data_IF_127421337040
#
_entry.id   IF_127421337040
#
_cell.length_a   1.000
_cell.length_b   1.000
_cell.length_c   1.000
_cell.angle_alpha   90.00
_cell.angle_beta   90.00
_cell.angle_gamma   90.00
#
_symmetry.space_group_name_H-M   'P 1'
#
loop_
_entity.id
_entity.type
_entity.pdbx_description
1 polymer ?
#
# COMPACT_ATOMS: atom_id res chain seq x y z
N UNK A 1 -81.05 17.72 -59.28
CA UNK A 1 -80.20 17.35 -60.53
C UNK A 1 -79.82 15.91 -60.08
N UNK A 2 -80.57 14.97 -60.77
CA UNK A 2 -80.22 13.46 -61.05
C UNK A 2 -79.90 13.46 -62.43
N UNK A 3 -78.30 13.03 -62.45
CA UNK A 3 -78.41 12.18 -63.33
C UNK A 3 -78.77 11.00 -63.80
N UNK A 4 -79.71 11.09 -65.39
CA UNK A 4 -79.77 9.44 -65.70
C UNK A 4 -79.25 8.87 -66.10
N UNK A 5 -78.46 8.16 -66.10
CA UNK A 5 -77.33 7.57 -66.56
C UNK A 5 -78.12 6.45 -67.77
N UNK A 6 -78.02 6.87 -68.43
CA UNK A 6 -78.62 6.05 -69.93
C UNK A 6 -78.35 4.56 -69.90
N UNK A 7 -79.44 3.54 -70.43
CA UNK A 7 -78.76 2.42 -70.75
C UNK A 7 -77.78 2.09 -71.37
N UNK A 8 -76.38 1.21 -70.35
CA UNK A 8 -75.49 1.11 -71.70
C UNK A 8 -75.50 -0.12 -72.09
N UNK A 9 -76.59 -0.77 -72.40
CA UNK A 9 -75.98 -2.38 -72.83
C UNK A 9 -77.96 -2.25 -73.68
N UNK A 10 -78.55 -1.03 -74.23
CA UNK A 10 -79.52 -1.00 -75.73
C UNK A 10 -78.71 -1.00 -76.84
N UNK A 11 -78.51 -2.55 -77.44
CA UNK A 11 -78.13 -2.43 -78.77
C UNK A 11 -77.29 -4.06 -78.70
N UNK A 12 -76.60 -4.53 -77.39
CA UNK A 12 -75.75 -5.63 -77.75
C UNK A 12 -76.18 -7.12 -77.87
N UNK A 13 -75.77 -8.03 -78.35
CA UNK A 13 -76.23 -9.12 -78.31
C UNK A 13 -75.65 -10.24 -77.30
N UNK A 14 -76.68 -11.46 -76.38
CA UNK A 14 -76.69 -11.64 -75.33
C UNK A 14 -75.12 -12.60 -75.71
N UNK A 15 -74.68 -12.87 -76.74
CA UNK A 15 -73.10 -13.64 -76.56
C UNK A 15 -71.74 -12.08 -76.27
N UNK A 16 -72.28 -10.99 -76.66
CA UNK A 16 -71.37 -9.94 -76.29
C UNK A 16 -71.59 -10.03 -74.90
N UNK A 17 -72.64 -9.33 -74.14
CA UNK A 17 -72.08 -9.40 -72.88
C UNK A 17 -71.48 -10.72 -71.95
N UNK A 18 -72.11 -11.40 -72.67
CA UNK A 18 -71.15 -13.05 -72.04
C UNK A 18 -69.89 -12.71 -71.64
N UNK A 19 -68.86 -12.55 -73.09
CA UNK A 19 -67.80 -12.13 -73.26
C UNK A 19 -67.40 -11.08 -72.48
N UNK A 20 -67.78 -10.12 -71.96
CA UNK A 20 -67.69 -8.97 -71.52
C UNK A 20 -67.30 -8.98 -70.23
N UNK A 21 -68.61 -10.51 -69.35
CA UNK A 21 -69.19 -11.02 -68.25
C UNK A 21 -67.83 -11.55 -68.06
N UNK A 22 -66.95 -12.49 -68.88
CA UNK A 22 -65.68 -13.32 -68.71
C UNK A 22 -64.26 -12.15 -68.63
N UNK A 23 -64.41 -10.96 -69.14
CA UNK A 23 -63.62 -10.40 -69.27
C UNK A 23 -63.14 -9.79 -67.76
N UNK A 24 -64.84 -9.20 -67.38
CA UNK A 24 -64.68 -8.63 -65.93
C UNK A 24 -64.19 -9.75 -64.76
N UNK A 25 -65.14 -10.64 -64.71
CA UNK A 25 -64.30 -11.75 -64.34
C UNK A 25 -63.15 -11.87 -63.80
N UNK A 26 -62.12 -12.39 -64.78
CA UNK A 26 -60.96 -12.29 -64.91
C UNK A 26 -60.04 -10.88 -64.44
N UNK A 27 -60.37 -9.94 -64.81
CA UNK A 27 -59.98 -8.34 -64.39
C UNK A 27 -59.78 -8.64 -63.06
N UNK A 28 -61.02 -8.86 -62.01
CA UNK A 28 -60.98 -9.25 -60.80
C UNK A 28 -60.29 -10.21 -59.91
N UNK A 29 -60.05 -11.21 -60.85
CA UNK A 29 -59.18 -12.29 -60.18
C UNK A 29 -57.68 -11.98 -60.28
N UNK A 30 -57.28 -10.71 -61.34
CA UNK A 30 -56.11 -10.06 -60.74
C UNK A 30 -56.02 -9.28 -60.14
N UNK A 31 -57.08 -8.35 -60.04
CA UNK A 31 -57.01 -7.47 -59.15
C UNK A 31 -57.10 -8.09 -57.41
N UNK A 32 -57.63 -9.56 -57.74
CA UNK A 32 -57.19 -9.62 -55.99
C UNK A 32 -56.06 -10.28 -55.88
N UNK A 33 -55.62 -10.54 -57.02
CA UNK A 33 -53.85 -11.86 -56.86
C UNK A 33 -53.04 -10.44 -55.99
N UNK A 34 -53.37 -9.16 -56.56
CA UNK A 34 -52.37 -8.58 -56.76
C UNK A 34 -52.85 -7.18 -55.55
N UNK A 35 -53.90 -7.85 -54.69
CA UNK A 35 -54.37 -7.49 -53.57
C UNK A 35 -53.57 -8.20 -52.33
N UNK A 36 -53.45 -9.57 -52.62
CA UNK A 36 -52.96 -10.24 -51.88
C UNK A 36 -51.49 -10.09 -51.67
N UNK A 37 -51.01 -9.82 -53.02
CA UNK A 37 -49.35 -9.90 -52.90
C UNK A 37 -49.24 -8.37 -52.74
N UNK A 38 -50.27 -7.10 -52.36
CA UNK A 38 -49.83 -5.91 -51.98
C UNK A 38 -50.05 -6.24 -50.29
N UNK A 39 -50.89 -7.19 -49.60
CA UNK A 39 -51.10 -7.42 -48.46
C UNK A 39 -49.50 -8.37 -48.19
N UNK A 40 -49.05 -9.11 -48.30
CA UNK A 40 -48.05 -9.89 -48.02
C UNK A 40 -46.68 -8.74 -48.12
N UNK A 41 -46.50 -8.08 -49.22
CA UNK A 41 -45.39 -6.84 -49.44
C UNK A 41 -45.33 -6.02 -48.00
N UNK A 42 -46.68 -5.78 -47.27
CA UNK A 42 -47.14 -5.27 -46.46
C UNK A 42 -46.65 -5.61 -45.05
N UNK A 43 -47.03 -6.48 -45.09
CA UNK A 43 -46.62 -7.75 -44.18
C UNK A 43 -45.09 -7.92 -43.75
N UNK A 44 -44.17 -8.16 -45.04
CA UNK A 44 -42.68 -8.22 -44.95
C UNK A 44 -41.96 -6.81 -44.55
N UNK A 45 -43.00 -6.04 -45.21
CA UNK A 45 -42.40 -4.26 -45.24
C UNK A 45 -42.50 -3.82 -43.38
N UNK A 46 -43.35 -4.25 -42.89
CA UNK A 46 -43.63 -4.42 -41.06
C UNK A 46 -43.13 -4.98 -40.62
N UNK A 47 -42.36 -6.18 -40.90
CA UNK A 47 -41.59 -7.09 -40.47
C UNK A 47 -40.51 -6.97 -40.05
N UNK A 48 -39.79 -6.07 -41.12
CA UNK A 48 -38.57 -5.42 -41.59
C UNK A 48 -38.13 -4.19 -40.91
N UNK A 49 -39.38 -3.51 -40.64
CA UNK A 49 -38.91 -2.11 -40.01
C UNK A 49 -39.23 -2.33 -38.36
N UNK A 50 -40.22 -3.28 -37.61
CA UNK A 50 -40.31 -4.06 -36.43
C UNK A 50 -38.69 -5.06 -36.08
N UNK A 51 -37.89 -5.58 -37.02
CA UNK A 51 -36.77 -5.93 -37.05
C UNK A 51 -35.52 -5.00 -36.69
N UNK A 52 -35.83 -4.33 -36.25
CA UNK A 52 -35.05 -2.73 -35.72
C UNK A 52 -33.65 -3.27 -34.79
N UNK A 53 -32.62 -4.22 -35.57
CA UNK A 53 -31.66 -4.65 -34.97
C UNK A 53 -30.69 -3.56 -34.83
N UNK A 54 -30.51 -2.93 -36.16
CA UNK A 54 -29.39 -1.58 -35.65
C UNK A 54 -30.20 -0.61 -34.32
N UNK A 55 -31.65 -0.90 -34.13
CA UNK A 55 -31.94 0.10 -32.80
C UNK A 55 -30.92 -0.41 -31.23
N UNK A 56 -31.56 -1.94 -31.39
CA UNK A 56 -30.74 -2.24 -30.27
C UNK A 56 -29.43 -2.33 -30.44
N UNK A 57 -28.47 -2.58 -31.18
CA UNK A 57 -27.06 -2.54 -31.33
C UNK A 57 -26.16 -0.88 -30.64
N UNK A 58 -27.08 -0.15 -31.38
CA UNK A 58 -26.38 1.30 -31.42
C UNK A 58 -26.83 1.71 -29.29
N UNK A 59 -27.77 1.32 -29.23
CA UNK A 59 -28.27 1.14 -27.68
C UNK A 59 -27.19 0.02 -26.51
N UNK A 60 -26.64 -0.70 -27.05
CA UNK A 60 -25.89 -1.58 -26.59
C UNK A 60 -24.59 -0.76 -26.15
N UNK A 61 -24.47 -0.63 -27.63
CA UNK A 61 -22.59 -0.08 -27.79
C UNK A 61 -22.54 1.28 -26.84
N UNK A 62 -23.50 1.87 -26.79
CA UNK A 62 -23.84 3.20 -25.90
C UNK A 62 -23.80 3.04 -24.62
N UNK A 63 -24.03 2.10 -24.03
CA UNK A 63 -24.09 1.19 -23.13
C UNK A 63 -22.47 0.91 -22.64
N UNK A 64 -22.28 0.34 -23.31
CA UNK A 64 -20.55 -0.23 -23.11
C UNK A 64 -19.73 0.47 -22.89
N UNK A 65 -19.98 1.98 -23.90
CA UNK A 65 -19.50 3.06 -23.73
C UNK A 65 -19.09 4.10 -22.49
N UNK A 66 -20.55 3.87 -21.75
CA UNK A 66 -21.00 4.55 -20.57
C UNK A 66 -20.13 4.06 -19.35
N UNK A 67 -20.27 2.59 -19.65
CA UNK A 67 -19.42 1.55 -18.60
C UNK A 67 -18.14 2.09 -18.43
N UNK A 68 -17.59 1.72 -20.04
CA UNK A 68 -15.82 2.39 -20.48
C UNK A 68 -15.65 3.49 -19.39
N UNK A 69 -16.24 4.32 -19.93
CA UNK A 69 -16.26 6.10 -19.55
C UNK A 69 -16.06 6.03 -17.71
N UNK A 70 -17.05 5.51 -17.32
CA UNK A 70 -17.18 4.91 -15.68
C UNK A 70 -16.04 4.68 -14.91
N UNK A 71 -15.22 3.46 -15.85
CA UNK A 71 -13.91 3.13 -15.63
C UNK A 71 -12.90 3.79 -15.68
N UNK A 72 -12.85 4.87 -16.46
CA UNK A 72 -11.65 5.93 -16.91
C UNK A 72 -11.70 6.80 -16.07
N UNK A 73 -13.05 7.14 -15.43
CA UNK A 73 -13.16 8.37 -14.61
C UNK A 73 -12.67 7.92 -13.36
N UNK A 74 -12.89 6.37 -12.73
CA UNK A 74 -12.52 5.95 -11.52
C UNK A 74 -11.22 5.85 -11.60
N UNK A 75 -10.34 5.35 -12.76
CA UNK A 75 -9.18 5.38 -12.72
C UNK A 75 -8.16 7.18 -13.01
N UNK A 76 -9.07 7.66 -13.55
CA UNK A 76 -8.68 9.11 -13.31
C UNK A 76 -8.38 9.60 -12.04
N UNK A 77 -9.82 9.73 -11.15
CA UNK A 77 -9.87 9.43 -10.14
C UNK A 77 -8.92 9.45 -8.46
N UNK A 78 -8.71 7.74 -9.17
CA UNK A 78 -7.39 7.10 -8.39
C UNK A 78 -6.06 7.58 -8.67
N UNK A 79 -5.58 7.41 -9.78
CA UNK A 79 -4.36 8.11 -10.26
C UNK A 79 -3.74 10.17 -9.37
N UNK A 80 -4.99 10.76 -9.74
CA UNK A 80 -5.14 12.04 -9.14
C UNK A 80 -4.99 11.75 -7.17
N UNK A 81 -5.57 11.26 -6.67
CA UNK A 81 -5.76 10.85 -5.43
C UNK A 81 -4.11 10.33 -5.15
N UNK A 82 -3.69 9.06 -5.83
CA UNK A 82 -1.93 8.96 -5.80
C UNK A 82 -1.00 10.02 -6.11
N UNK A 83 -1.13 10.81 -7.22
CA UNK A 83 -0.54 11.92 -7.20
C UNK A 83 -0.35 12.96 -6.10
N UNK A 84 -1.72 13.19 -5.75
CA UNK A 84 -2.09 14.30 -4.72
C UNK A 84 -1.41 13.47 -3.22
N UNK A 85 -1.39 12.63 -2.90
CA UNK A 85 -0.63 11.68 -2.12
C UNK A 85 1.01 12.05 -2.26
N UNK A 86 1.43 11.50 -3.10
CA UNK A 86 2.79 12.06 -3.25
C UNK A 86 3.21 13.11 -3.62
N UNK A 87 2.41 14.15 -3.78
CA UNK A 87 2.22 15.39 -3.42
C UNK A 87 2.22 16.06 -2.13
N UNK A 88 1.77 15.09 -1.44
CA UNK A 88 1.40 15.46 0.17
C UNK A 88 2.06 16.37 0.63
N UNK A 89 1.82 17.40 1.20
CA UNK A 89 2.47 18.35 1.32
C UNK A 89 3.67 18.68 1.25
N UNK A 90 4.40 18.82 0.00
CA UNK A 90 6.20 18.75 -0.39
C UNK A 90 6.55 20.16 0.62
N UNK A 91 5.82 20.80 1.57
CA UNK A 91 6.59 21.61 2.23
C UNK A 91 6.53 21.32 3.79
N UNK A 92 6.42 19.60 3.79
CA UNK A 92 7.06 18.99 5.38
C UNK A 92 8.32 17.92 5.15
N UNK A 93 8.36 17.11 3.63
CA UNK A 93 9.47 16.39 3.70
C UNK A 93 10.90 17.18 3.19
N UNK A 94 10.92 18.62 2.56
CA UNK A 94 11.31 19.01 1.80
C UNK A 94 11.85 20.65 2.31
N UNK A 95 10.68 21.00 3.13
CA UNK A 95 11.31 22.62 3.34
C UNK A 95 12.31 22.84 3.95
N UNK A 96 13.40 21.70 4.71
CA UNK A 96 14.47 22.16 4.95
C UNK A 96 15.39 22.45 3.81
N UNK A 97 15.20 21.85 2.81
CA UNK A 97 16.00 21.75 1.64
C UNK A 97 15.72 22.79 0.67
N UNK A 98 14.22 23.37 0.84
CA UNK A 98 13.85 23.98 -0.25
C UNK A 98 13.74 25.49 0.03
N UNK A 99 14.32 26.03 1.33
CA UNK A 99 14.60 27.48 1.93
C UNK A 99 16.24 27.69 1.39
N UNK A 100 17.21 26.81 1.05
CA UNK A 100 17.93 27.23 0.51
C UNK A 100 18.05 27.09 -1.27
N UNK A 101 17.44 26.44 -1.63
CA UNK A 101 16.78 26.45 -2.91
C UNK A 101 16.51 28.01 -2.93
N UNK A 102 15.69 28.77 -2.40
CA UNK A 102 15.29 30.18 -2.68
C UNK A 102 16.46 31.33 -2.46
N UNK A 103 17.69 30.69 -1.96
CA UNK A 103 18.49 31.69 -1.34
C UNK A 103 19.41 32.14 -2.84
N UNK A 104 19.78 33.28 -2.69
CA UNK A 104 21.03 33.52 -3.53
C UNK A 104 22.07 32.79 -3.60
N UNK A 105 22.93 32.49 -4.58
CA UNK A 105 24.18 31.71 -4.64
C UNK A 105 25.11 32.31 -3.41
N UNK A 106 25.68 34.04 -3.91
CA UNK A 106 26.05 34.05 -2.64
C UNK A 106 25.69 34.39 -1.01
N UNK A 107 24.68 34.15 -0.65
CA UNK A 107 23.78 33.82 0.50
C UNK A 107 24.40 32.36 0.92
N UNK A 108 24.22 31.19 -0.49
CA UNK A 108 24.09 30.03 -0.05
C UNK A 108 26.10 29.82 0.28
N UNK A 109 27.07 30.61 -0.60
CA UNK A 109 28.30 30.60 -0.68
C UNK A 109 28.94 30.85 1.52
N UNK A 110 27.85 32.20 1.42
CA UNK A 110 28.54 32.90 3.62
C UNK A 110 27.99 31.38 3.98
N UNK A 111 27.18 31.09 3.91
CA UNK A 111 26.57 29.82 4.90
C UNK A 111 27.07 28.95 4.53
N UNK A 112 27.50 28.16 3.78
CA UNK A 112 28.75 26.99 3.73
C UNK A 112 29.91 27.15 4.35
N UNK A 113 30.31 28.19 4.06
CA UNK A 113 32.00 28.67 4.58
C UNK A 113 31.75 28.60 6.06
N UNK A 114 30.61 29.31 7.03
CA UNK A 114 30.09 29.26 8.26
C UNK A 114 29.86 27.59 8.41
N UNK A 115 29.50 26.93 7.93
CA UNK A 115 28.66 25.66 8.60
C UNK A 115 29.89 24.95 8.43
N UNK A 116 31.63 25.34 7.51
CA UNK A 116 32.64 24.43 7.21
C UNK A 116 33.54 25.00 8.61
N UNK A 117 33.42 25.76 8.99
CA UNK A 117 33.77 26.44 10.53
C UNK A 117 33.54 26.18 11.42
N UNK A 118 32.06 26.09 11.63
CA UNK A 118 31.77 25.26 12.92
C UNK A 118 31.57 23.67 12.59
N UNK A 119 31.17 22.85 11.63
CA UNK A 119 32.22 21.59 11.80
C UNK A 119 33.73 21.02 12.11
N UNK A 120 34.25 22.46 11.85
CA UNK A 120 35.96 22.01 12.08
C UNK A 120 35.48 22.45 13.83
N UNK A 121 35.22 23.28 14.00
CA UNK A 121 34.73 23.48 15.50
C UNK A 121 34.27 22.40 16.73
N UNK A 122 33.24 22.04 15.66
CA UNK A 122 32.64 20.61 17.06
C UNK A 122 33.41 19.57 16.71
N UNK A 123 34.26 18.77 15.63
CA UNK A 123 35.26 17.90 15.33
C UNK A 123 36.37 18.25 16.28
N UNK A 124 36.80 19.23 16.66
CA UNK A 124 38.22 19.54 17.86
C UNK A 124 37.33 19.08 18.87
N UNK A 125 36.66 19.90 19.09
CA UNK A 125 35.58 19.22 20.95
C UNK A 125 35.65 17.93 21.16
N UNK A 126 35.06 17.30 19.58
CA UNK A 126 34.64 16.05 19.93
C UNK A 126 35.81 15.34 20.64
N UNK A 127 37.44 15.87 19.57
CA UNK A 127 38.67 15.38 19.65
C UNK A 127 38.99 15.36 21.34
N UNK A 128 39.23 16.57 21.77
CA UNK A 128 39.27 17.14 22.91
C UNK A 128 38.05 16.28 24.12
N UNK A 129 37.19 15.69 23.70
CA UNK A 129 36.46 15.06 24.94
C UNK A 129 37.47 13.86 25.06
N UNK A 130 36.89 13.38 24.06
CA UNK A 130 37.72 11.99 23.59
C UNK A 130 39.04 11.54 24.48
N UNK A 131 39.98 12.76 24.18
CA UNK A 131 41.05 12.92 24.80
C UNK A 131 41.11 12.73 26.08
N UNK A 132 39.95 14.13 26.82
CA UNK A 132 39.78 14.10 28.48
C UNK A 132 39.32 12.33 29.07
N UNK A 133 38.46 11.98 28.13
CA UNK A 133 37.88 10.61 28.69
C UNK A 133 39.17 9.68 28.89
N UNK A 134 39.41 9.75 27.94
CA UNK A 134 40.77 8.49 27.76
C UNK A 134 41.75 8.85 29.58
N UNK A 135 41.81 10.19 29.70
CA UNK A 135 42.38 10.91 30.41
C UNK A 135 42.37 10.18 31.84
N UNK A 136 40.77 10.36 32.40
CA UNK A 136 39.94 10.04 33.16
C UNK A 136 39.84 8.33 33.19
N UNK A 137 39.37 8.12 32.54
CA UNK A 137 39.88 6.60 32.33
C UNK A 137 40.91 5.39 32.55
N UNK A 138 42.09 6.16 32.62
CA UNK A 138 43.31 6.15 32.81
C UNK A 138 43.62 6.08 34.85
N UNK A 139 43.06 7.27 34.79
CA UNK A 139 43.18 7.74 36.23
C UNK A 139 42.36 7.07 37.12
N UNK A 140 40.81 6.66 36.46
CA UNK A 140 39.91 5.66 37.23
C UNK A 140 40.68 4.60 37.33
N UNK A 141 40.95 3.68 36.21
CA UNK A 141 41.69 2.20 36.36
C UNK A 141 42.98 2.31 37.65
N UNK A 142 43.80 3.61 37.55
CA UNK A 142 45.34 3.31 38.68
C UNK A 142 44.02 3.68 39.96
N UNK A 143 43.45 4.27 40.43
CA UNK A 143 42.66 4.81 41.49
C UNK A 143 42.13 3.04 41.84
N UNK A 144 41.24 2.74 41.03
CA UNK A 144 40.47 1.31 41.36
C UNK A 144 41.79 0.40 41.65
N UNK A 145 42.31 0.31 40.60
CA UNK A 145 43.65 -0.98 41.09
C UNK A 145 44.44 -1.11 42.33
N UNK A 146 44.38 0.48 42.87
CA UNK A 146 44.99 0.85 44.39
C UNK A 146 44.29 0.32 44.96
N UNK A 147 42.90 0.92 45.23
CA UNK A 147 42.01 0.22 46.12
C UNK A 147 41.68 -1.28 46.59
N UNK A 148 42.41 -1.77 45.32
CA UNK A 148 41.92 -3.60 45.48
C UNK A 148 43.08 -3.70 45.93
N UNK A 149 44.48 -3.43 45.64
CA UNK A 149 45.44 -3.32 46.52
C UNK A 149 45.83 -3.52 47.89
N UNK A 150 44.87 -2.03 48.56
CA UNK A 150 44.78 -1.81 49.72
C UNK A 150 43.94 -3.00 50.62
N UNK A 151 42.71 -3.19 49.48
CA UNK A 151 41.80 -4.23 50.46
C UNK A 151 42.28 -5.42 50.59
N UNK A 152 43.38 -6.40 50.06
CA UNK A 152 43.75 -7.18 49.39
C UNK A 152 44.42 -7.47 50.93
N UNK A 153 45.60 -6.52 50.94
CA UNK A 153 46.22 -6.00 51.97
C UNK A 153 45.74 -6.58 53.57
N UNK A 154 44.72 -5.58 53.48
CA UNK A 154 43.65 -5.40 54.75
C UNK A 154 43.25 -7.15 54.96
N UNK A 155 42.63 -7.74 54.09
CA UNK A 155 42.01 -9.14 54.01
C UNK A 155 43.67 -10.20 54.17
N UNK A 156 45.05 -9.91 54.24
CA UNK A 156 45.70 -10.27 54.68
C UNK A 156 46.90 -10.30 55.77
N UNK A 157 46.29 -9.01 56.32
CA UNK A 157 46.26 -8.63 57.72
C UNK A 157 45.65 -9.02 58.74
N UNK A 158 44.25 -9.15 58.19
CA UNK A 158 43.01 -9.93 59.17
C UNK A 158 43.33 -11.26 59.09
N UNK A 159 44.06 -11.95 58.10
CA UNK A 159 44.33 -13.60 58.35
C UNK A 159 45.58 -14.21 59.00
N UNK A 160 46.14 -13.27 59.09
CA UNK A 160 47.26 -13.63 60.47
C UNK A 160 47.32 -14.10 61.68
N UNK A 161 47.36 -15.49 61.75
CA UNK A 161 47.05 -16.40 63.17
C UNK A 161 47.83 -15.27 64.22
N UNK A 162 47.18 -15.06 65.21
CA UNK A 162 47.32 -14.11 66.98
C UNK A 162 47.97 -14.98 67.01
N UNK A 163 49.07 -15.15 67.06
CA UNK A 163 50.70 -15.87 67.63
C UNK A 163 51.39 -15.07 69.10
N UNK A 164 50.48 -15.24 70.17
CA UNK A 164 51.21 -15.39 71.42
C UNK A 164 50.62 -15.60 72.90
N UNK A 165 49.96 -17.18 73.27
CA UNK A 165 50.65 -17.56 74.37
C UNK A 165 49.38 -17.04 75.30
N UNK A 166 49.15 -17.58 76.79
CA UNK A 166 49.09 -17.88 77.61
C UNK A 166 47.97 -17.15 78.76
N UNK A 167 47.25 -18.38 79.08
CA UNK A 167 46.51 -19.35 79.83
C UNK A 167 45.60 -18.85 81.59
N UNK A 168 44.84 -19.99 81.75
CA UNK A 168 43.78 -19.52 82.00
C UNK A 168 43.23 -19.40 83.06
N UNK A 169 41.89 -18.81 83.24
CA UNK A 169 40.94 -19.67 84.86
C UNK A 169 39.24 -19.93 84.51
N UNK A 170 39.24 -21.13 84.69
CA UNK A 170 37.86 -21.79 84.79
C UNK A 170 37.41 -21.10 86.27
N UNK A 171 35.98 -20.54 85.89
CA UNK A 171 34.70 -20.57 86.94
C UNK A 171 33.82 -21.09 86.54
N UNK A 172 33.01 -21.83 87.58
CA UNK A 172 31.70 -22.73 86.92
C UNK A 172 30.66 -22.48 87.66
N UNK A 173 29.74 -22.86 86.59
CA UNK A 173 28.24 -22.36 87.17
C UNK A 173 27.21 -21.15 86.76
N UNK A 174 26.12 -21.05 86.23
CA UNK A 174 24.55 -22.09 85.74
C UNK A 174 23.81 -21.68 84.92
N UNK A 175 23.68 -23.16 84.48
CA UNK A 175 22.26 -22.87 83.75
C UNK A 175 21.39 -22.49 82.85
N UNK A 176 21.39 -23.02 81.77
CA UNK A 176 19.47 -22.98 80.85
C UNK A 176 19.54 -21.77 80.25
N UNK A 177 18.92 -21.80 79.31
CA UNK A 177 17.91 -22.86 78.05
C UNK A 177 18.24 -22.82 76.28
N UNK A 178 18.00 -23.56 75.88
CA UNK A 178 18.28 -23.51 74.37
C UNK A 178 17.15 -23.32 73.47
N UNK A 179 16.77 -22.15 72.34
CA UNK A 179 15.53 -21.77 71.59
C UNK A 179 16.15 -21.73 70.40
N UNK A 180 15.80 -22.62 69.59
CA UNK A 180 16.13 -22.96 67.88
C UNK A 180 15.46 -22.00 67.35
N UNK A 181 16.01 -21.32 66.16
CA UNK A 181 15.90 -20.73 64.86
C UNK A 181 17.04 -20.74 64.15
N UNK A 182 16.49 -21.66 62.79
CA UNK A 182 15.71 -21.98 61.88
C UNK A 182 16.62 -21.69 60.93
N UNK A 183 17.02 -23.12 60.15
CA UNK A 183 17.27 -22.99 58.75
C UNK A 183 17.16 -21.93 57.64
N UNK A 184 17.85 -21.49 56.76
CA UNK A 184 17.63 -21.75 55.54
C UNK A 184 19.42 -21.74 54.61
N UNK A 185 20.26 -22.97 54.30
CA UNK A 185 20.97 -22.53 53.10
C UNK A 185 20.92 -23.27 51.83
N UNK A 186 21.52 -23.03 50.94
CA UNK A 186 21.45 -22.03 49.91
C UNK A 186 21.00 -22.35 48.84
N UNK A 187 21.10 -21.69 47.45
CA UNK A 187 21.55 -22.59 45.94
C UNK A 187 21.71 -21.39 45.16
N UNK A 188 23.00 -21.52 44.26
CA UNK A 188 22.55 -21.47 42.74
C UNK A 188 22.62 -20.40 42.61
N UNK A 189 23.49 -19.61 41.33
CA UNK A 189 24.01 -20.09 40.40
C UNK A 189 25.13 -19.38 39.30
N UNK A 190 26.03 -20.10 39.04
CA UNK A 190 26.89 -19.31 37.91
C UNK A 190 26.30 -18.91 36.64
N UNK A 191 26.41 -17.93 35.95
CA UNK A 191 25.96 -17.39 34.43
C UNK A 191 26.99 -18.10 33.90
N UNK A 192 27.39 -18.88 33.37
CA UNK A 192 28.04 -19.57 32.03
C UNK A 192 27.80 -18.66 30.69
N UNK A 193 28.84 -18.29 29.76
CA UNK A 193 28.69 -17.20 28.91
C UNK A 193 28.15 -18.16 27.85
N UNK A 194 27.03 -17.83 27.26
CA UNK A 194 26.45 -18.38 26.14
C UNK A 194 27.04 -17.45 24.64
N UNK A 195 28.08 -19.02 23.89
CA UNK A 195 28.40 -18.07 22.41
C UNK A 195 27.51 -17.78 21.23
N UNK A 196 27.71 -16.91 21.11
CA UNK A 196 26.93 -16.39 19.60
C UNK A 196 27.28 -17.14 18.54
N UNK A 197 26.54 -17.94 18.03
CA UNK A 197 26.45 -18.45 16.83
C UNK A 197 26.17 -17.78 15.66
N UNK A 198 26.83 -18.28 14.18
CA UNK A 198 26.89 -17.77 12.89
C UNK A 198 25.21 -17.14 12.70
N UNK A 199 24.89 -15.77 12.48
CA UNK A 199 23.25 -15.41 11.34
C UNK A 199 23.50 -16.39 10.03
N UNK A 200 22.47 -16.65 9.91
CA UNK A 200 22.27 -17.26 8.37
C UNK A 200 22.18 -16.20 7.25
N UNK A 201 23.25 -15.80 6.16
CA UNK A 201 22.45 -14.79 4.93
C UNK A 201 21.94 -15.49 4.73
N UNK A 202 20.66 -14.27 4.49
CA UNK A 202 19.40 -14.57 3.29
C UNK A 202 19.46 -13.46 2.04
N UNK A 203 20.10 -14.13 1.32
CA UNK A 203 20.30 -14.03 -0.30
C UNK A 203 19.39 -12.92 -1.03
N UNK A 204 18.59 -12.31 -0.43
CA UNK A 204 17.60 -11.84 -1.34
C UNK A 204 18.03 -11.68 -3.42
N UNK A 205 17.31 -12.41 -3.84
CA UNK A 205 17.93 -12.24 -5.30
C UNK A 205 16.65 -11.42 -5.58
N UNK A 206 17.02 -9.87 -6.53
CA UNK A 206 16.46 -9.16 -6.99
C UNK A 206 16.90 -9.02 -8.34
N UNK A 207 16.00 -9.49 -9.19
CA UNK A 207 15.84 -9.75 -10.73
C UNK A 207 14.47 -9.20 -11.37
N UNK A 208 14.39 -8.09 -11.91
CA UNK A 208 13.43 -7.50 -12.49
C UNK A 208 13.00 -8.07 -14.06
N UNK A 209 12.05 -8.70 -14.45
CA UNK A 209 12.44 -8.94 -15.99
C UNK A 209 12.79 -7.48 -16.68
N UNK A 210 13.57 -8.22 -17.85
CA UNK A 210 14.02 -7.24 -19.07
C UNK A 210 12.83 -6.56 -19.49
N UNK A 211 13.09 -5.62 -20.14
CA UNK A 211 12.25 -4.38 -20.93
C UNK A 211 13.13 -5.25 -22.12
N UNK A 212 12.94 -5.37 -23.09
CA UNK A 212 13.29 -5.16 -24.94
C UNK A 212 13.13 -3.85 -25.34
N UNK A 213 13.88 -3.72 -26.60
CA UNK A 213 13.97 -2.48 -26.60
C UNK A 213 13.19 -2.53 -28.70
#
# INVERSE_FOLDING_TARGET
>A
MGDRGGDRFEGMSTDCLKVELLEEIHMKDLVQISILELRQKIVELEDKLNSNYEGSEWKARYEAQLELNDQLQKQIASLREKVEKIRGNPSDRLSSIRVYERMSVESLSTLLKQLEKEKRRLESQVRECALRLERESKAYRKVKDEHRMYLAKMSQLSDSPQSSKGQPVNLHRMKEDPVKIGRSNPANQNMVNAKRGPAKKITRSNHLPKLNP
#
